data_IF_327791358301
#
_entry.id   IF_327791358301
#
_cell.length_a   1.000
_cell.length_b   1.000
_cell.length_c   1.000
_cell.angle_alpha   90.00
_cell.angle_beta   90.00
_cell.angle_gamma   90.00
#
_symmetry.space_group_name_H-M   'P 1'
#
loop_
_entity.id
_entity.type
_entity.pdbx_description
1 polymer ?
#
# COMPACT_ATOMS: atom_id res chain seq x y z
N UNK A 1 -9.73 -18.97 -13.59
CA UNK A 1 -9.09 -18.22 -12.41
C UNK A 1 -10.32 -17.72 -11.76
N UNK A 2 -11.53 -16.56 -12.05
CA UNK A 2 -12.51 -16.53 -11.40
C UNK A 2 -13.26 -17.32 -10.52
N UNK A 3 -13.50 -18.72 -11.29
CA UNK A 3 -13.12 -19.97 -10.63
C UNK A 3 -12.23 -20.68 -9.61
N UNK A 4 -11.29 -19.97 -9.67
CA UNK A 4 -10.48 -20.17 -8.31
C UNK A 4 -10.78 -19.46 -7.39
N UNK A 5 -11.07 -18.41 -7.44
CA UNK A 5 -11.44 -17.51 -6.40
C UNK A 5 -13.22 -18.02 -5.55
N UNK A 6 -13.54 -18.64 -6.45
CA UNK A 6 -15.19 -19.44 -6.32
C UNK A 6 -15.42 -20.48 -5.94
N UNK A 7 -14.06 -21.23 -6.05
CA UNK A 7 -14.10 -22.78 -5.89
C UNK A 7 -13.29 -23.48 -5.12
N UNK A 8 -12.64 -22.44 -3.86
CA UNK A 8 -12.59 -22.87 -3.20
C UNK A 8 -13.49 -23.06 -1.69
N UNK A 9 -14.21 -24.15 -1.70
CA UNK A 9 -15.19 -24.30 -1.08
C UNK A 9 -16.81 -23.88 -1.11
N UNK A 10 -17.55 -24.66 -0.77
CA UNK A 10 -18.61 -24.77 -0.87
C UNK A 10 -19.71 -23.40 -0.20
N UNK A 11 -19.34 -22.04 0.30
CA UNK A 11 -19.08 -21.18 1.11
C UNK A 11 -18.64 -19.82 0.21
N UNK A 12 -19.71 -19.35 -0.18
CA UNK A 12 -18.79 -17.66 -1.05
C UNK A 12 -17.52 -16.88 0.17
N UNK A 13 -16.90 -16.69 -0.80
CA UNK A 13 -15.48 -16.26 0.24
C UNK A 13 -15.63 -15.29 1.12
N UNK A 14 -15.51 -15.28 2.18
CA UNK A 14 -16.07 -14.27 3.27
C UNK A 14 -15.60 -12.83 3.14
N UNK A 15 -16.03 -12.04 2.59
CA UNK A 15 -15.66 -11.04 2.94
C UNK A 15 -15.94 -9.91 4.18
N UNK A 16 -14.59 -9.09 4.46
CA UNK A 16 -15.20 -8.14 5.23
C UNK A 16 -16.78 -7.51 5.38
N UNK A 17 -17.84 -7.18 4.36
CA UNK A 17 -18.49 -7.01 3.83
C UNK A 17 -18.66 -7.20 2.30
N UNK A 18 -20.14 -7.00 2.17
CA UNK A 18 -20.83 -7.34 0.56
C UNK A 18 -19.29 -5.99 -0.15
N UNK A 19 -19.56 -6.73 -1.72
CA UNK A 19 -18.75 -6.05 -2.53
C UNK A 19 -19.27 -4.55 -3.03
N UNK A 20 -18.36 -3.65 -3.34
CA UNK A 20 -18.78 -2.47 -3.76
C UNK A 20 -19.88 -2.47 -4.64
N UNK A 21 -19.48 -3.76 -6.17
CA UNK A 21 -20.12 -3.66 -7.17
C UNK A 21 -21.29 -5.10 -6.69
N UNK A 22 -22.10 -4.35 -6.96
CA UNK A 22 -22.95 -6.18 -6.53
C UNK A 22 -22.55 -7.10 -7.52
N UNK A 23 -22.27 -8.17 -6.51
CA UNK A 23 -22.27 -9.62 -6.54
C UNK A 23 -22.59 -10.13 -8.01
N UNK A 24 -24.30 -10.14 -8.66
CA UNK A 24 -25.15 -10.41 -9.85
C UNK A 24 -24.17 -9.48 -10.92
N UNK A 25 -23.35 -8.09 -10.59
CA UNK A 25 -23.11 -7.94 -11.81
C UNK A 25 -21.61 -8.11 -11.90
N UNK A 26 -20.62 -8.18 -10.91
CA UNK A 26 -19.51 -8.91 -10.88
C UNK A 26 -19.66 -10.31 -11.92
N UNK A 27 -20.67 -10.87 -11.67
CA UNK A 27 -20.83 -12.40 -12.11
C UNK A 27 -21.38 -12.19 -13.66
N UNK A 28 -22.12 -11.03 -14.25
CA UNK A 28 -21.76 -10.76 -15.54
C UNK A 28 -20.55 -10.92 -16.58
N UNK A 29 -19.70 -10.27 -16.49
CA UNK A 29 -18.10 -10.31 -16.52
C UNK A 29 -17.57 -10.68 -15.44
N UNK A 30 -17.12 -12.05 -15.46
CA UNK A 30 -16.28 -12.28 -14.72
C UNK A 30 -14.63 -12.08 -14.74
N UNK A 31 -14.67 -12.30 -16.21
CA UNK A 31 -13.62 -12.35 -16.80
C UNK A 31 -12.71 -11.10 -17.13
N UNK A 32 -13.41 -10.03 -16.64
CA UNK A 32 -12.75 -8.67 -17.12
C UNK A 32 -11.87 -8.18 -16.07
N UNK A 33 -11.10 -7.14 -16.40
CA UNK A 33 -9.93 -7.24 -15.10
C UNK A 33 -10.73 -6.18 -13.78
N UNK A 34 -11.97 -5.83 -14.47
CA UNK A 34 -12.65 -4.78 -13.41
C UNK A 34 -13.06 -5.71 -12.08
N UNK A 35 -13.88 -6.29 -12.89
CA UNK A 35 -13.88 -7.71 -11.71
C UNK A 35 -13.26 -8.31 -10.66
N UNK A 36 -12.39 -8.96 -11.25
CA UNK A 36 -10.93 -9.74 -11.05
C UNK A 36 -9.92 -8.76 -9.98
N UNK A 37 -10.40 -7.57 -10.03
CA UNK A 37 -9.20 -6.46 -9.53
C UNK A 37 -10.50 -6.27 -8.18
N UNK A 38 -11.65 -6.20 -8.23
CA UNK A 38 -12.71 -5.88 -7.19
C UNK A 38 -12.50 -7.07 -6.37
N UNK A 39 -12.54 -8.18 -6.66
CA UNK A 39 -12.75 -9.58 -6.30
C UNK A 39 -11.29 -9.99 -5.54
N UNK A 40 -10.53 -9.51 -6.17
CA UNK A 40 -8.76 -9.37 -5.57
C UNK A 40 -8.86 -8.60 -4.40
N UNK A 41 -9.05 -7.48 -4.37
CA UNK A 41 -8.60 -6.33 -3.65
C UNK A 41 -9.39 -6.50 -1.97
N UNK A 42 -10.89 -7.18 -2.60
CA UNK A 42 -11.71 -7.44 -1.41
C UNK A 42 -11.24 -8.64 -0.73
N UNK A 43 -10.97 -9.61 -1.48
CA UNK A 43 -10.31 -10.70 -0.68
C UNK A 43 -9.05 -10.62 0.08
N UNK A 44 -7.94 -10.26 -0.20
CA UNK A 44 -6.81 -9.32 0.41
C UNK A 44 -7.04 -8.73 1.72
N UNK A 45 -7.99 -7.99 1.82
CA UNK A 45 -8.74 -7.08 2.78
C UNK A 45 -9.26 -7.95 3.84
N UNK A 46 -10.15 -8.97 3.42
CA UNK A 46 -10.82 -9.76 4.19
C UNK A 46 -9.71 -10.63 5.16
N UNK A 47 -8.73 -11.21 4.57
CA UNK A 47 -7.60 -12.11 4.50
C UNK A 47 -6.80 -12.06 5.47
N UNK A 48 -6.66 -10.34 5.63
CA UNK A 48 -5.55 -9.77 6.19
C UNK A 48 -6.26 -8.87 7.35
N UNK A 49 -7.23 -8.37 7.33
CA UNK A 49 -7.85 -8.33 9.04
C UNK A 49 -8.40 -9.55 9.80
N UNK A 50 -8.75 -10.69 9.26
CA UNK A 50 -9.00 -12.05 9.81
C UNK A 50 -7.09 -12.28 10.63
N UNK A 51 -6.25 -12.29 9.80
CA UNK A 51 -5.13 -12.69 10.23
C UNK A 51 -4.40 -11.56 11.17
N UNK A 52 -4.62 -10.60 11.18
CA UNK A 52 -4.27 -9.76 12.08
C UNK A 52 -5.86 -10.00 13.87
N UNK A 53 -6.72 -9.66 12.99
CA UNK A 53 -7.59 -10.49 14.98
C UNK A 53 -7.13 -11.56 15.26
N UNK A 54 -6.82 -12.36 14.39
CA UNK A 54 -5.96 -13.55 15.19
C UNK A 54 -4.66 -13.46 16.10
N UNK A 55 -3.70 -12.40 15.39
CA UNK A 55 -2.67 -12.43 16.04
C UNK A 55 -3.19 -11.18 17.13
N UNK A 56 -4.41 -10.23 17.44
CA UNK A 56 -4.10 -9.46 17.70
C UNK A 56 -4.89 -9.80 19.31
N UNK A 57 -5.96 -11.08 19.03
CA UNK A 57 -6.78 -11.81 19.73
C UNK A 57 -7.98 -10.99 20.86
N UNK A 58 -7.55 -9.49 21.05
CA UNK A 58 -8.47 -8.96 21.92
C UNK A 58 -9.39 -7.96 20.99
N UNK A 59 -8.80 -7.09 19.77
CA UNK A 59 -9.82 -6.58 18.61
C UNK A 59 -10.45 -7.03 17.72
N UNK A 60 -10.91 -6.34 17.10
CA UNK A 60 -11.75 -7.15 15.75
C UNK A 60 -11.77 -5.56 15.04
N UNK A 61 -11.82 -5.74 14.06
CA UNK A 61 -12.16 -4.14 12.70
C UNK A 61 -12.94 -3.88 12.90
N UNK A 62 -13.53 -2.36 12.92
CA UNK A 62 -14.49 -1.58 12.78
C UNK A 62 -14.72 -1.87 11.00
N UNK A 63 -15.98 -2.42 10.98
CA UNK A 63 -16.02 -2.23 9.50
C UNK A 63 -17.15 -1.21 8.74
N UNK A 64 -16.83 -0.48 7.73
CA UNK A 64 -17.60 0.17 7.19
C UNK A 64 -17.47 0.38 5.81
N UNK A 65 -18.92 -0.09 5.33
CA UNK A 65 -19.06 0.51 3.59
C UNK A 65 -19.86 1.69 3.46
N UNK A 66 -19.05 2.28 2.55
CA UNK A 66 -19.73 3.86 2.17
C UNK A 66 -19.89 3.87 1.09
N UNK A 67 -21.06 4.53 0.19
CA UNK A 67 -20.41 4.71 -1.21
C UNK A 67 -20.35 6.16 -2.06
N UNK A 68 -19.96 6.31 -2.61
CA UNK A 68 -19.95 7.60 -3.72
C UNK A 68 -20.33 8.15 -4.47
N UNK A 69 -21.27 9.53 -4.21
CA UNK A 69 -22.40 10.15 -5.22
C UNK A 69 -21.43 9.78 -6.69
N UNK A 70 -20.29 10.02 -7.35
CA UNK A 70 -19.66 10.28 -7.90
C UNK A 70 -19.84 8.81 -9.24
N UNK A 71 -20.24 7.94 -8.33
CA UNK A 71 -19.80 6.13 -8.79
C UNK A 71 -18.99 5.99 -7.67
N UNK A 72 -19.29 4.26 -7.29
CA UNK A 72 -18.60 3.00 -6.46
C UNK A 72 -18.57 3.89 -5.22
N UNK A 73 -17.73 3.33 -4.19
CA UNK A 73 -17.69 3.70 -2.97
C UNK A 73 -16.27 2.80 -2.49
N UNK A 74 -16.65 2.47 -1.52
CA UNK A 74 -15.22 1.78 -0.81
C UNK A 74 -15.53 0.85 0.72
N UNK A 75 -14.82 0.29 1.42
CA UNK A 75 -14.97 -0.30 2.37
C UNK A 75 -13.53 -0.37 3.68
N UNK A 76 -14.07 0.66 4.30
CA UNK A 76 -13.04 0.73 5.68
C UNK A 76 -12.86 -0.13 6.50
N UNK A 77 -11.83 -1.07 6.86
CA UNK A 77 -11.79 -1.48 8.27
C UNK A 77 -10.61 -0.97 8.81
N UNK A 78 -11.12 -0.53 10.23
CA UNK A 78 -9.85 0.01 11.43
C UNK A 78 -10.46 -0.67 11.92
N UNK A 79 -9.37 -0.84 13.25
CA UNK A 79 -9.08 -1.34 14.90
C UNK A 79 -7.65 -0.31 14.92
N UNK A 80 -8.28 0.22 16.33
CA UNK A 80 -7.46 1.14 16.92
C UNK A 80 -7.48 0.38 18.63
N UNK A 81 -6.76 0.90 19.44
CA UNK A 81 -6.41 0.36 20.85
C UNK A 81 -6.17 -1.29 20.86
N UNK A 82 -5.71 -2.08 19.62
CA UNK A 82 -5.11 -3.09 19.72
C UNK A 82 -3.79 -3.74 20.94
N UNK A 83 -4.22 -5.07 21.27
CA UNK A 83 -3.16 -5.51 22.24
C UNK A 83 -2.11 -5.73 21.00
N UNK A 84 -2.02 -5.49 20.01
CA UNK A 84 -0.61 -6.08 19.32
C UNK A 84 -0.42 -4.52 17.92
N UNK A 85 -1.35 -4.44 17.85
CA UNK A 85 -1.79 -3.38 16.64
C UNK A 85 -2.47 -1.91 17.14
N UNK A 86 -1.96 -0.77 17.94
CA UNK A 86 -2.34 0.10 18.61
C UNK A 86 -2.99 0.91 17.29
N UNK A 87 -2.62 1.02 16.19
CA UNK A 87 -4.07 1.03 14.92
C UNK A 87 -3.24 0.14 13.73
N UNK A 88 -4.31 -0.62 12.95
CA UNK A 88 -4.37 -1.12 11.46
C UNK A 88 -5.59 -0.83 10.76
N UNK A 89 -5.32 0.15 10.04
CA UNK A 89 -6.53 -0.12 8.52
C UNK A 89 -6.42 -0.54 7.42
N UNK A 90 -7.19 -1.00 6.64
CA UNK A 90 -7.11 -1.79 5.49
C UNK A 90 -8.33 -1.60 4.86
N UNK A 91 -8.37 -0.52 4.20
CA UNK A 91 -9.26 -0.37 3.31
C UNK A 91 -9.32 -0.33 1.38
N UNK A 92 -10.57 -1.04 1.24
CA UNK A 92 -11.02 -1.23 -0.10
C UNK A 92 -11.53 -0.41 -0.74
N UNK A 93 -10.96 0.51 -2.13
CA UNK A 93 -11.97 1.62 -2.78
C UNK A 93 -12.20 0.87 -4.19
N UNK A 94 -13.14 1.19 -4.38
CA UNK A 94 -13.97 0.62 -5.84
C UNK A 94 -14.66 1.86 -6.13
N UNK A 95 -14.27 2.69 -7.53
CA UNK A 95 -14.37 3.94 -7.81
C UNK A 95 -14.67 3.89 -9.37
N UNK A 96 -15.34 4.51 -9.48
CA UNK A 96 -15.85 4.93 -11.24
C UNK A 96 -16.40 6.10 -11.63
N UNK A 97 -16.42 6.62 -12.98
CA UNK A 97 -17.43 7.87 -12.94
C UNK A 97 -16.54 8.57 -14.17
N UNK A 98 -16.68 10.13 -14.02
CA UNK A 98 -16.38 10.47 -15.00
C UNK A 98 -14.93 11.71 -14.87
N UNK A 99 -13.60 11.03 -14.99
CA UNK A 99 -12.82 12.15 -14.67
C UNK A 99 -12.13 13.19 -15.54
N UNK A 100 -12.10 14.57 -14.72
CA UNK A 100 -11.89 15.86 -15.95
C UNK A 100 -9.99 15.42 -16.42
N UNK A 101 -9.94 15.66 -17.69
CA UNK A 101 -9.01 15.87 -18.58
C UNK A 101 -7.59 16.15 -17.76
N UNK A 102 -7.63 16.99 -17.24
CA UNK A 102 -6.82 17.90 -16.39
C UNK A 102 -6.41 16.76 -15.16
N UNK A 103 -6.47 15.76 -14.80
CA UNK A 103 -6.47 14.81 -13.90
C UNK A 103 -5.85 13.50 -14.09
N UNK A 104 -5.51 13.59 -15.31
CA UNK A 104 -5.41 11.98 -16.29
C UNK A 104 -3.91 12.51 -15.39
N UNK A 105 -2.46 13.31 -15.70
CA UNK A 105 -1.27 13.52 -15.51
C UNK A 105 -0.85 12.93 -13.68
N UNK A 106 -2.32 13.52 -13.33
CA UNK A 106 -2.09 13.11 -11.75
C UNK A 106 -2.00 11.52 -11.19
N UNK A 107 -2.83 10.92 -12.24
CA UNK A 107 -3.22 9.01 -12.24
C UNK A 107 -1.90 8.75 -13.16
N UNK A 108 -1.41 9.09 -13.91
CA UNK A 108 0.05 7.94 -14.73
C UNK A 108 1.06 8.83 -15.11
N UNK A 109 1.95 8.46 -14.75
CA UNK A 109 3.44 9.08 -15.24
C UNK A 109 3.92 9.20 -16.70
N UNK A 110 3.04 8.11 -17.34
CA UNK A 110 3.02 7.70 -19.08
C UNK A 110 1.43 8.04 -19.45
N UNK A 111 1.12 8.97 -19.39
CA UNK A 111 0.02 9.47 -19.69
C UNK A 111 -0.09 10.11 -21.30
N UNK A 112 0.93 10.10 -21.90
CA UNK A 112 1.36 10.82 -23.18
C UNK A 112 0.79 9.87 -24.18
N UNK A 113 0.17 8.33 -24.33
CA UNK A 113 -0.57 7.79 -25.00
C UNK A 113 -2.00 8.03 -24.70
N UNK A 114 -2.43 8.80 -24.19
CA UNK A 114 -4.16 8.86 -23.50
C UNK A 114 -4.50 9.85 -24.33
N UNK A 115 -5.55 10.00 -25.27
CA UNK A 115 -5.89 10.90 -25.73
C UNK A 115 -7.34 11.94 -25.13
N UNK A 116 -6.83 13.02 -24.57
CA UNK A 116 -7.38 14.29 -23.78
C UNK A 116 -8.31 14.80 -24.72
N UNK A 117 -8.44 15.02 -25.77
CA UNK A 117 -9.43 15.69 -26.98
C UNK A 117 -9.58 15.10 -28.07
N UNK A 118 -10.75 15.18 -28.25
CA UNK A 118 -11.45 14.82 -29.20
C UNK A 118 -13.25 15.01 -29.71
N UNK A 119 -13.62 14.83 -30.75
CA UNK A 119 -15.03 14.94 -30.96
C UNK A 119 -15.92 14.71 -30.19
N UNK A 120 -16.03 13.22 -29.91
CA UNK A 120 -16.94 12.24 -28.81
C UNK A 120 -16.59 13.28 -27.55
N UNK A 121 -15.62 13.53 -26.86
CA UNK A 121 -15.35 14.23 -25.62
C UNK A 121 -16.63 15.15 -25.11
N UNK A 122 -17.92 14.77 -24.15
CA UNK A 122 -19.02 15.69 -23.50
C UNK A 122 -18.20 15.91 -22.71
N UNK A 123 -17.76 17.53 -22.56
CA UNK A 123 -17.64 18.44 -21.30
C UNK A 123 -16.16 17.99 -20.71
N UNK A 124 -15.02 17.30 -21.62
CA UNK A 124 -13.61 17.10 -20.88
C UNK A 124 -13.31 16.30 -20.13
N UNK A 125 -14.37 15.29 -20.26
CA UNK A 125 -14.06 14.14 -18.96
C UNK A 125 -14.15 12.48 -19.77
N UNK A 126 -13.26 12.03 -18.79
CA UNK A 126 -13.38 10.19 -19.73
C UNK A 126 -13.58 9.93 -18.50
N UNK A 127 -14.57 8.46 -19.02
CA UNK A 127 -15.02 7.10 -18.68
C UNK A 127 -13.86 6.66 -17.70
N UNK A 128 -13.59 6.43 -16.47
CA UNK A 128 -12.40 5.64 -15.42
C UNK A 128 -13.52 4.38 -14.95
N UNK A 129 -12.46 3.49 -14.03
CA UNK A 129 -12.44 2.63 -13.38
C UNK A 129 -11.33 3.06 -12.12
N UNK A 130 -11.65 2.79 -11.24
CA UNK A 130 -10.33 2.13 -10.30
C UNK A 130 -10.75 1.02 -9.08
N UNK A 131 -9.63 0.16 -8.88
CA UNK A 131 -10.06 -0.99 -7.90
C UNK A 131 -8.72 -0.83 -6.93
N UNK A 132 -8.70 -0.85 -5.61
CA UNK A 132 -7.39 -0.77 -4.78
C UNK A 132 -7.81 -1.47 -3.57
N UNK A 133 -6.91 -2.02 -2.89
CA UNK A 133 -6.50 -2.27 -1.31
C UNK A 133 -5.86 -1.62 -1.06
N UNK A 134 -5.21 -0.96 0.01
CA UNK A 134 -4.03 0.17 0.76
C UNK A 134 -4.99 -0.23 2.52
N UNK A 135 -3.46 -0.39 3.23
CA UNK A 135 -2.96 -0.78 4.17
C UNK A 135 -2.37 -0.15 4.81
N UNK A 136 -2.34 0.29 6.27
CA UNK A 136 -1.37 0.23 7.01
C UNK A 136 -1.38 0.26 8.41
N UNK A 137 -0.31 -0.52 8.87
CA UNK A 137 -0.67 -1.34 10.03
C UNK A 137 0.96 -0.34 11.34
N UNK A 138 -0.14 -0.41 12.11
CA UNK A 138 1.03 0.84 13.39
C UNK A 138 1.03 -0.52 14.79
N UNK A 139 1.94 -0.96 14.61
CA UNK A 139 2.37 -2.13 16.06
C UNK A 139 2.57 -1.45 17.20
N UNK A 140 1.55 -1.60 18.31
CA UNK A 140 2.07 -1.30 19.43
C UNK A 140 3.86 -1.22 20.24
N UNK A 141 4.64 -2.22 19.76
CA UNK A 141 5.46 -2.85 20.58
C UNK A 141 6.86 -1.81 19.37
N UNK A 142 7.55 -1.50 19.64
CA UNK A 142 8.78 -1.01 19.06
C UNK A 142 9.54 -1.82 18.18
N UNK A 143 9.69 -3.01 18.76
CA UNK A 143 10.49 -3.99 17.82
C UNK A 143 9.55 -4.87 16.66
N UNK A 144 8.19 -4.91 16.95
CA UNK A 144 7.25 -4.98 15.40
C UNK A 144 7.31 -3.60 14.50
N UNK A 145 8.08 -4.16 13.18
CA UNK A 145 8.15 -2.71 12.14
C UNK A 145 6.66 -2.15 11.71
N UNK A 146 6.25 -1.16 11.55
CA UNK A 146 4.82 -0.65 10.78
C UNK A 146 5.04 -1.68 9.03
N UNK A 147 3.89 -2.01 8.55
CA UNK A 147 4.21 -2.36 7.44
C UNK A 147 3.03 -1.59 6.42
N UNK A 148 3.17 -1.13 5.02
CA UNK A 148 2.55 -0.56 4.68
C UNK A 148 1.98 -1.90 2.97
N UNK A 149 1.17 -1.61 2.34
CA UNK A 149 1.04 -2.44 1.08
C UNK A 149 -0.25 -1.19 0.39
N UNK A 150 0.05 -1.40 -1.24
CA UNK A 150 -1.70 -1.17 -1.48
C UNK A 150 -1.28 -1.78 -3.37
N UNK A 151 -2.11 -2.43 -3.44
CA UNK A 151 -2.31 -3.26 -4.66
C UNK A 151 -3.27 -2.47 -5.67
N UNK A 152 -3.41 -1.71 -6.60
CA UNK A 152 -4.70 -1.22 -7.28
C UNK A 152 -4.99 -1.63 -9.08
N UNK A 153 -5.75 -1.43 -9.72
CA UNK A 153 -5.74 -0.96 -11.06
C UNK A 153 -6.74 -0.09 -11.36
N UNK A 154 -6.50 0.17 -12.52
CA UNK A 154 -6.70 1.78 -13.27
C UNK A 154 -6.91 1.26 -14.45
N UNK A 155 -8.33 1.68 -14.95
CA UNK A 155 -8.58 2.02 -16.63
C UNK A 155 -9.15 3.29 -16.92
N UNK A 156 -9.07 3.96 -18.00
CA UNK A 156 -9.52 5.22 -18.45
C UNK A 156 -9.94 4.73 -19.97
N UNK A 157 -10.94 5.19 -20.48
CA UNK A 157 -11.35 5.41 -21.75
C UNK A 157 -10.75 6.10 -22.42
N UNK A 158 -10.14 6.58 -23.50
CA UNK A 158 -9.67 8.01 -23.48
C UNK A 158 -10.66 8.62 -24.94
N UNK A 159 -10.36 9.27 -25.43
CA UNK A 159 -11.67 10.59 -26.52
C UNK A 159 -12.24 9.91 -27.25
N UNK A 160 -11.15 8.68 -27.90
CA UNK A 160 -11.58 8.06 -29.05
C UNK A 160 -12.38 6.71 -28.91
N UNK A 161 -12.92 6.60 -27.68
CA UNK A 161 -13.15 4.94 -26.60
C UNK A 161 -11.70 3.79 -27.30
N UNK A 162 -11.06 4.13 -26.77
CA UNK A 162 -9.80 3.41 -26.56
C UNK A 162 -9.29 3.46 -25.10
N UNK A 163 -9.51 1.98 -24.61
CA UNK A 163 -9.25 1.50 -23.07
C UNK A 163 -7.29 1.52 -22.66
N UNK A 164 -7.39 2.45 -22.28
CA UNK A 164 -5.65 2.14 -21.27
C UNK A 164 -5.61 1.67 -19.43
N UNK A 165 -4.84 0.90 -19.46
CA UNK A 165 -5.07 0.53 -18.20
C UNK A 165 -3.99 -0.49 -17.40
N UNK A 166 -3.21 0.04 -16.46
CA UNK A 166 -2.25 -0.45 -15.66
C UNK A 166 -2.46 -0.80 -14.36
N UNK A 167 -1.64 -1.81 -13.64
CA UNK A 167 -1.73 -1.26 -12.07
C UNK A 167 -0.63 -0.68 -11.16
N UNK A 168 -0.61 -0.79 -10.45
CA UNK A 168 0.13 -0.06 -9.28
C UNK A 168 0.66 -0.61 -8.19
N UNK A 169 1.50 -0.70 -7.58
CA UNK A 169 1.33 -1.32 -6.01
C UNK A 169 2.75 -1.32 -5.20
N UNK A 170 2.62 -1.86 -4.40
CA UNK A 170 3.98 -2.54 -4.02
C UNK A 170 3.68 -2.43 -2.14
N UNK A 171 4.65 -3.43 -1.23
CA UNK A 171 4.29 -3.84 0.36
C UNK A 171 5.91 -3.35 0.52
N UNK A 172 5.94 -2.33 1.68
CA UNK A 172 7.16 -1.55 2.28
C UNK A 172 7.04 -1.59 3.90
N UNK A 173 8.51 -2.01 4.52
CA UNK A 173 8.78 -2.13 5.70
C UNK A 173 9.21 -1.00 6.61
N UNK A 174 8.74 -0.62 7.62
CA UNK A 174 9.15 0.53 8.50
C UNK A 174 9.24 0.22 10.03
N UNK A 175 10.79 -0.67 10.48
CA UNK A 175 11.14 -0.72 11.64
C UNK A 175 11.70 0.38 12.25
N UNK A 176 11.47 0.45 13.47
CA UNK A 176 12.11 1.18 14.54
C UNK A 176 13.27 0.83 14.90
N UNK A 177 13.56 -0.04 15.13
CA UNK A 177 14.54 -1.02 15.07
C UNK A 177 15.10 -1.75 13.99
N UNK A 178 16.42 -1.76 13.68
CA UNK A 178 16.67 -3.26 12.94
C UNK A 178 17.08 -4.19 13.36
N UNK A 179 16.39 -5.14 12.94
CA UNK A 179 16.64 -6.56 12.89
C UNK A 179 16.87 -6.94 11.29
N UNK A 180 18.21 -7.85 11.37
CA UNK A 180 18.74 -8.21 9.54
C UNK A 180 17.86 -9.18 8.94
N UNK A 181 17.79 -10.17 10.31
CA UNK A 181 16.84 -11.59 10.00
C UNK A 181 15.49 -10.88 8.96
N UNK A 182 14.81 -10.32 10.11
CA UNK A 182 13.52 -9.66 9.43
C UNK A 182 13.58 -8.73 7.82
N UNK A 183 14.68 -7.95 8.12
CA UNK A 183 14.44 -7.44 6.68
C UNK A 183 14.74 -8.16 5.44
N UNK A 184 15.93 -9.22 5.88
CA UNK A 184 15.61 -10.57 4.53
C UNK A 184 14.67 -11.27 4.86
N UNK A 185 13.85 -12.01 5.58
CA UNK A 185 12.73 -12.89 5.19
C UNK A 185 11.76 -11.91 4.83
N UNK A 186 11.52 -10.36 4.88
CA UNK A 186 10.80 -9.80 4.29
C UNK A 186 10.86 -9.55 2.59
N UNK A 187 11.98 -9.38 2.56
CA UNK A 187 12.48 -9.09 1.14
C UNK A 187 12.51 -10.12 0.14
N UNK A 188 12.81 -11.48 1.00
CA UNK A 188 13.15 -12.65 0.03
C UNK A 188 11.38 -13.23 0.36
N UNK A 189 10.91 -12.92 0.71
CA UNK A 189 9.25 -13.00 0.35
C UNK A 189 8.53 -12.76 -0.98
N UNK A 190 8.86 -11.22 -0.95
CA UNK A 190 8.95 -10.38 -2.10
C UNK A 190 9.15 -10.69 -3.03
N UNK A 191 10.63 -11.37 -3.35
CA UNK A 191 11.33 -11.80 -4.38
C UNK A 191 10.94 -12.60 -4.92
N UNK A 192 10.70 -13.45 -4.21
CA UNK A 192 9.61 -15.55 -4.19
C UNK A 192 9.02 -15.41 -5.05
N UNK A 193 7.63 -13.78 -4.45
CA UNK A 193 6.61 -13.44 -5.35
C UNK A 193 6.93 -13.24 -6.95
N UNK A 194 7.79 -11.92 -6.84
CA UNK A 194 8.10 -11.32 -8.25
C UNK A 194 8.97 -12.88 -9.10
N UNK A 195 9.56 -13.63 -8.65
CA UNK A 195 10.40 -14.84 -9.26
C UNK A 195 9.82 -15.70 -10.11
N UNK A 196 8.38 -15.95 -9.43
CA UNK A 196 7.44 -16.63 -9.92
C UNK A 196 6.90 -15.83 -11.56
N UNK A 197 7.24 -14.90 -11.75
CA UNK A 197 6.59 -14.18 -12.80
C UNK A 197 8.14 -13.59 -13.98
N UNK A 198 8.71 -12.74 -13.24
CA UNK A 198 10.16 -12.66 -13.90
C UNK A 198 11.40 -12.14 -13.30
N UNK A 199 12.23 -12.80 -13.16
CA UNK A 199 13.34 -12.05 -12.03
C UNK A 199 13.38 -10.90 -12.53
N UNK A 200 13.35 -9.96 -13.11
CA UNK A 200 13.84 -8.85 -13.48
C UNK A 200 12.74 -7.29 -12.35
N UNK A 201 11.77 -8.35 -12.52
CA UNK A 201 10.73 -7.50 -11.38
C UNK A 201 11.22 -6.89 -10.08
N UNK A 202 11.73 -7.64 -9.23
CA UNK A 202 12.01 -7.11 -8.04
C UNK A 202 13.14 -6.25 -7.62
N UNK A 203 14.41 -6.44 -8.70
CA UNK A 203 15.49 -5.86 -8.16
C UNK A 203 15.05 -4.28 -9.01
N UNK A 204 14.43 -4.04 -9.69
CA UNK A 204 13.50 -2.74 -10.40
C UNK A 204 12.75 -2.52 -9.05
N UNK A 205 12.02 -2.83 -9.14
CA UNK A 205 10.36 -2.33 -7.72
C UNK A 205 11.62 -2.03 -6.54
N UNK A 206 12.59 -3.15 -6.22
CA UNK A 206 12.90 -2.94 -4.74
C UNK A 206 13.65 -1.13 -4.73
N UNK A 207 14.36 -0.63 -6.18
CA UNK A 207 15.16 0.00 -6.47
C UNK A 207 13.90 1.39 -6.43
N UNK A 208 13.04 1.61 -7.53
CA UNK A 208 12.10 2.42 -7.01
C UNK A 208 11.46 2.74 -5.86
N UNK A 209 11.10 1.58 -4.92
CA UNK A 209 10.72 1.50 -3.57
C UNK A 209 11.89 2.18 -2.96
N UNK A 210 12.96 2.08 -2.83
CA UNK A 210 14.09 2.92 -1.82
C UNK A 210 14.29 4.75 -2.49
N UNK A 211 13.85 4.76 -4.03
CA UNK A 211 13.71 6.08 -4.37
C UNK A 211 12.31 6.80 -4.01
N UNK A 212 11.42 6.07 -4.07
CA UNK A 212 9.63 6.87 -3.54
C UNK A 212 9.92 7.23 -2.61
N UNK A 213 10.07 6.32 -1.12
CA UNK A 213 9.94 6.33 0.52
C UNK A 213 10.98 7.38 0.52
N UNK A 214 11.74 8.55 -0.07
CA UNK A 214 12.37 9.62 0.83
C UNK A 214 11.97 10.98 0.67
N UNK A 215 12.34 10.91 2.29
CA UNK A 215 12.41 12.23 3.41
C UNK A 215 12.69 13.14 2.92
N UNK A 216 12.96 13.74 1.69
CA UNK A 216 14.21 15.06 1.28
C UNK A 216 14.33 16.32 2.07
N UNK A 217 13.76 16.58 3.42
CA UNK A 217 13.95 17.09 4.26
C UNK A 217 14.54 17.12 4.95
N UNK A 218 14.73 15.56 5.57
CA UNK A 218 15.56 14.48 6.53
C UNK A 218 17.26 14.76 5.99
N UNK A 219 17.71 15.39 5.47
CA UNK A 219 19.11 15.26 5.29
C UNK A 219 19.69 16.43 3.93
N UNK A 220 20.70 16.08 3.55
CA UNK A 220 21.47 16.98 2.54
C UNK A 220 20.87 15.82 1.11
N UNK A 221 20.13 16.27 0.22
CA UNK A 221 20.18 15.38 -0.96
C UNK A 221 21.04 16.72 -1.87
N UNK A 222 22.06 16.53 -2.14
CA UNK A 222 23.38 17.02 -2.80
C UNK A 222 23.29 15.90 -4.16
N UNK A 223 23.27 17.30 -5.43
CA UNK A 223 23.44 16.45 -6.90
C UNK A 223 24.84 15.99 -6.86
N UNK A 224 25.99 16.30 -6.05
CA UNK A 224 27.51 15.55 -6.30
C UNK A 224 28.07 14.70 -5.42
N UNK A 225 26.62 13.34 -4.85
CA UNK A 225 27.23 12.28 -4.69
C UNK A 225 27.09 11.50 -3.55
N UNK A 226 26.35 11.42 -3.17
CA UNK A 226 25.16 10.32 -2.42
C UNK A 226 23.84 10.51 -1.81
N UNK A 227 22.98 10.17 -1.51
CA UNK A 227 21.53 10.37 -0.55
C UNK A 227 22.03 10.63 0.63
N UNK A 228 22.12 11.13 1.21
CA UNK A 228 21.81 11.05 2.96
C UNK A 228 20.56 11.03 3.30
N UNK A 229 19.66 11.35 2.20
CA UNK A 229 18.19 11.65 2.80
C UNK A 229 17.72 10.31 3.33
N UNK A 230 17.00 10.77 4.52
CA UNK A 230 16.57 9.01 5.57
C UNK A 230 15.88 8.94 4.38
N UNK A 231 15.15 7.49 4.55
CA UNK A 231 14.03 6.84 3.70
C UNK A 231 13.08 6.30 4.75
N UNK A 232 11.78 6.36 4.34
CA UNK A 232 11.00 6.18 5.49
C UNK A 232 11.36 4.66 6.49
N UNK A 233 11.43 3.66 5.80
CA UNK A 233 11.51 2.27 6.47
C UNK A 233 12.72 1.46 5.28
N UNK A 234 12.65 0.26 5.32
CA UNK A 234 14.07 -0.58 4.62
C UNK A 234 13.22 -0.78 3.24
N UNK A 235 12.26 -0.33 3.08
CA UNK A 235 11.91 -0.77 1.76
C UNK A 235 11.08 -1.74 1.68
N UNK A 236 11.10 -2.37 0.18
CA UNK A 236 10.40 -3.80 0.02
C UNK A 236 9.97 -3.36 -1.69
N UNK A 237 8.95 -3.30 -2.14
CA UNK A 237 8.66 -3.36 -3.68
C UNK A 237 7.65 -2.18 -3.75
N UNK A 238 7.78 -1.54 -4.63
CA UNK A 238 7.05 -0.73 -5.30
C UNK A 238 6.94 -0.36 -6.56
N UNK A 239 5.97 -0.54 -7.47
CA UNK A 239 5.69 0.45 -8.51
C UNK A 239 4.46 0.91 -9.03
N UNK A 240 4.50 1.59 -10.44
CA UNK A 240 3.32 2.17 -11.21
C UNK A 240 3.46 2.34 -12.48
N UNK A 241 2.44 2.30 -12.92
CA UNK A 241 2.12 2.47 -14.44
C UNK A 241 2.64 1.18 -14.93
N UNK A 242 2.30 -0.31 -14.65
CA UNK A 242 2.64 -1.45 -14.85
C UNK A 242 1.39 -2.08 -15.84
N UNK A 243 1.94 -1.20 -17.05
CA UNK A 243 1.05 -1.85 -18.31
C UNK A 243 0.53 -3.55 -18.76
N UNK A 244 -0.25 -4.37 -19.23
CA UNK A 244 -0.30 -5.65 -19.61
C UNK A 244 0.44 -5.47 -20.33
N UNK A 245 1.30 -6.91 -20.51
CA UNK A 245 1.77 -7.36 -21.45
C UNK A 245 2.31 -8.31 -21.22
N UNK A 246 2.86 -8.99 -23.06
CA UNK A 246 2.86 -10.63 -23.48
C UNK A 246 4.26 -11.20 -22.69
N UNK A 247 5.08 -10.38 -21.59
CA UNK A 247 6.13 -11.45 -21.57
C UNK A 247 5.22 -11.83 -20.07
N UNK A 248 4.71 -11.97 -19.02
CA UNK A 248 3.57 -12.42 -18.07
C UNK A 248 2.57 -11.91 -17.91
N UNK A 249 1.26 -12.59 -16.77
CA UNK A 249 0.06 -12.28 -16.74
C UNK A 249 0.23 -11.38 -15.56
N UNK A 250 0.41 -9.74 -15.30
CA UNK A 250 0.43 -9.16 -15.15
C UNK A 250 -1.12 -9.08 -13.65
N UNK A 251 -1.76 -9.64 -13.99
CA UNK A 251 -2.82 -9.85 -12.75
C UNK A 251 -2.27 -10.77 -11.79
N UNK A 252 -1.90 -12.09 -12.63
CA UNK A 252 -1.28 -13.05 -11.87
C UNK A 252 -0.02 -12.40 -10.77
N UNK A 253 0.60 -11.54 -11.51
CA UNK A 253 1.73 -10.86 -11.20
C UNK A 253 1.45 -10.09 -9.63
N UNK A 254 0.53 -9.41 -10.10
CA UNK A 254 0.09 -8.72 -8.59
C UNK A 254 -0.69 -9.56 -7.90
N UNK A 255 -1.68 -10.20 -7.99
CA UNK A 255 -2.32 -11.58 -7.41
C UNK A 255 -0.76 -12.03 -6.38
N UNK A 256 -0.28 -12.59 -6.66
CA UNK A 256 1.20 -13.44 -6.32
C UNK A 256 2.05 -12.15 -5.39
N UNK A 257 2.13 -10.88 -5.35
CA UNK A 257 2.51 -9.48 -4.78
C UNK A 257 1.37 -9.76 -3.69
N UNK A 258 0.34 -9.38 -3.82
CA UNK A 258 -0.73 -9.19 -2.86
C UNK A 258 -0.85 -10.03 -1.75
N UNK A 259 -0.61 -11.66 -2.41
CA UNK A 259 -0.74 -12.81 -1.43
C UNK A 259 0.29 -13.07 -0.35
N UNK A 260 1.45 -12.69 -1.18
CA UNK A 260 3.23 -12.83 -0.37
C UNK A 260 2.80 -11.62 0.93
N UNK A 261 1.77 -10.56 1.44
CA UNK A 261 1.76 -9.56 2.45
C UNK A 261 1.88 -10.26 3.78
N UNK A 262 0.72 -11.38 3.63
CA UNK A 262 0.43 -12.06 5.01
C UNK A 262 1.71 -12.73 5.35
N UNK A 263 2.78 -13.15 4.54
CA UNK A 263 3.78 -14.52 4.80
C UNK A 263 5.20 -13.58 5.07
N UNK A 264 5.16 -12.37 4.20
CA UNK A 264 6.12 -11.89 4.40
C UNK A 264 6.06 -10.81 6.11
N UNK A 265 4.98 -10.50 6.38
CA UNK A 265 4.99 -9.66 7.39
C UNK A 265 4.50 -10.38 8.70
N UNK A 266 3.61 -11.35 9.22
CA UNK A 266 3.07 -11.78 9.80
C UNK A 266 3.64 -12.69 10.75
N UNK A 267 5.11 -13.74 10.31
CA UNK A 267 6.41 -14.14 10.93
C UNK A 267 6.81 -13.03 11.82
N UNK A 268 7.04 -11.99 11.56
CA UNK A 268 7.65 -11.07 12.33
C UNK A 268 6.87 -10.19 13.27
N UNK A 269 5.52 -10.30 13.28
CA UNK A 269 5.05 -9.99 14.15
C UNK A 269 4.54 -10.76 15.20
N UNK A 270 4.67 -11.90 14.83
CA UNK A 270 4.54 -13.44 15.91
C UNK A 270 6.16 -13.45 16.44
N UNK A 271 7.22 -12.95 15.95
CA UNK A 271 8.68 -13.37 16.54
C UNK A 271 8.46 -12.47 17.65
N UNK A 272 7.92 -10.83 17.39
CA UNK A 272 8.35 -9.58 18.27
C UNK A 272 7.25 -9.19 18.92
N UNK A 273 6.14 -9.31 18.61
CA UNK A 273 4.77 -9.13 19.66
C UNK A 273 5.45 -8.70 21.12
N UNK A 274 5.72 -9.91 21.50
CA UNK A 274 5.90 -9.98 22.97
C UNK A 274 7.20 -9.57 23.86
N UNK A 275 8.45 -8.95 22.62
CA UNK A 275 9.78 -8.33 23.39
C UNK A 275 9.48 -7.47 24.47
N UNK A 276 10.10 -7.50 25.30
CA UNK A 276 10.72 -6.62 26.41
C UNK A 276 10.69 -5.36 25.73
N UNK A 277 10.56 -4.39 26.23
CA UNK A 277 10.69 -2.48 25.69
C UNK A 277 11.29 -1.67 26.67
N UNK A 278 11.41 -0.78 26.72
CA UNK A 278 11.98 0.41 27.56
C UNK A 278 11.03 1.53 27.15
N UNK A 279 10.92 2.26 28.40
CA UNK A 279 10.26 3.73 27.72
C UNK A 279 10.93 4.43 26.48
N UNK A 280 12.29 4.45 26.66
CA UNK A 280 13.18 4.69 25.80
C UNK A 280 12.97 4.48 24.25
N UNK A 281 12.61 3.16 24.19
CA UNK A 281 12.40 2.64 22.70
C UNK A 281 11.03 2.68 22.79
N UNK A 282 9.82 3.08 23.52
CA UNK A 282 8.80 3.54 22.86
C UNK A 282 9.01 5.13 22.92
N UNK A 283 9.81 5.79 23.09
CA UNK A 283 9.75 7.26 22.67
C UNK A 283 10.37 7.26 21.03
N UNK A 284 11.64 6.09 21.05
CA UNK A 284 12.33 6.15 20.06
C UNK A 284 11.38 5.40 18.84
N UNK A 285 10.38 5.24 18.76
CA UNK A 285 9.30 4.63 17.91
C UNK A 285 8.57 5.98 18.16
N UNK A 286 8.05 6.64 18.62
CA UNK A 286 6.73 7.43 18.31
C UNK A 286 7.75 8.30 17.84
N UNK A 287 9.16 8.66 17.77
CA UNK A 287 10.13 9.59 17.01
C UNK A 287 10.08 9.27 15.10
N UNK A 288 10.36 8.02 15.24
CA UNK A 288 10.16 7.41 13.91
C UNK A 288 8.77 7.28 13.45
N UNK A 289 7.82 7.15 13.97
CA UNK A 289 6.31 7.51 13.58
C UNK A 289 6.30 8.74 13.16
N UNK A 290 6.73 9.84 13.79
CA UNK A 290 6.63 11.04 13.56
C UNK A 290 7.37 11.57 11.96
N UNK A 291 7.87 10.67 11.27
CA UNK A 291 8.32 10.55 10.37
C UNK A 291 7.87 9.45 9.32
N UNK A 292 6.94 8.68 9.75
CA UNK A 292 6.07 8.32 8.93
C UNK A 292 5.00 9.12 8.21
N UNK A 293 4.65 9.76 9.29
CA UNK A 293 3.50 10.89 9.52
C UNK A 293 4.14 12.30 8.55
N UNK A 294 5.19 12.61 8.38
CA UNK A 294 5.66 13.71 7.70
C UNK A 294 6.14 13.21 6.47
N UNK A 295 6.38 11.98 5.79
CA UNK A 295 6.25 11.52 4.51
C UNK A 295 4.95 11.21 3.82
N UNK A 296 3.70 11.19 4.41
CA UNK A 296 2.77 11.13 4.03
C UNK A 296 2.04 12.34 3.79
N UNK A 297 2.07 13.06 4.99
CA UNK A 297 1.30 14.70 4.98
C UNK A 297 2.34 15.75 3.42
N UNK A 298 3.46 15.01 3.59
CA UNK A 298 4.06 16.21 2.30
C UNK A 298 4.90 15.44 1.07
N UNK A 299 5.10 14.36 1.13
CA UNK A 299 5.66 13.86 -0.16
C UNK A 299 4.65 12.44 -0.97
N UNK A 300 3.55 11.33 0.16
CA UNK A 300 2.79 10.66 -0.39
C UNK A 300 1.70 11.26 -1.55
N UNK A 301 2.17 11.00 -2.57
CA UNK A 301 1.19 11.54 -3.90
C UNK A 301 -0.56 10.68 -3.89
N UNK A 302 -0.56 10.05 -3.37
CA UNK A 302 -1.58 9.31 -2.87
C UNK A 302 -2.78 9.86 -1.80
N UNK A 303 -1.96 9.97 -0.77
CA UNK A 303 -2.24 11.28 0.14
C UNK A 303 -2.81 12.71 -0.35
N UNK A 304 -1.59 13.15 -0.78
CA UNK A 304 -2.52 14.47 -1.00
C UNK A 304 -3.50 14.90 -2.55
N UNK A 305 -3.16 13.54 -3.14
CA UNK A 305 -4.73 13.44 -4.11
C UNK A 305 -5.74 13.61 -3.54
N UNK A 306 -5.60 12.21 -2.88
CA UNK A 306 -6.95 12.09 -2.12
C UNK A 306 -7.12 13.13 -1.14
N UNK A 307 -6.94 14.27 -0.43
CA UNK A 307 -7.12 15.27 0.10
C UNK A 307 -7.78 16.45 -0.86
N UNK A 308 -6.73 16.39 -1.86
CA UNK A 308 -6.89 17.65 -2.89
C UNK A 308 -8.38 17.37 -3.53
N UNK A 309 -8.73 15.97 -3.54
CA UNK A 309 -10.06 15.63 -4.23
C UNK A 309 -11.37 16.26 -3.51
N UNK A 310 -12.29 16.77 -4.34
CA UNK A 310 -13.76 16.84 -3.65
C UNK A 310 -14.25 15.27 -3.24
N UNK A 311 -14.66 15.43 -2.04
CA UNK A 311 -15.61 14.17 -2.16
C UNK A 311 -14.82 13.18 -1.62
N UNK A 312 -13.35 13.19 -1.52
CA UNK A 312 -12.58 12.01 -0.95
C UNK A 312 -12.97 12.08 1.00
N UNK A 313 -13.12 10.54 1.58
CA UNK A 313 -13.18 10.08 2.74
C UNK A 313 -12.25 10.56 3.38
N UNK A 314 -12.14 11.89 3.98
CA UNK A 314 -10.61 12.50 4.39
C UNK A 314 -10.32 11.11 5.66
N UNK A 315 -11.05 10.51 6.28
CA UNK A 315 -11.10 9.57 7.33
C UNK A 315 -10.27 8.14 6.94
N UNK A 316 -10.52 7.84 5.83
CA UNK A 316 -10.45 6.92 4.62
C UNK A 316 -8.87 7.20 4.65
N UNK A 317 -8.43 8.45 4.35
CA UNK A 317 -7.37 8.56 3.40
C UNK A 317 -6.06 9.06 5.09
N UNK A 318 -6.27 9.31 5.96
CA UNK A 318 -5.84 9.81 7.04
C UNK A 318 -5.74 8.61 8.24
N UNK A 319 -5.95 7.42 7.62
CA UNK A 319 -6.06 6.10 8.57
C UNK A 319 -4.58 5.98 8.57
N UNK A 320 -3.51 6.20 7.51
CA UNK A 320 -2.59 6.16 7.50
C UNK A 320 -1.48 6.80 8.51
N UNK A 321 -2.34 7.09 9.38
CA UNK A 321 -1.57 8.08 10.29
C UNK A 321 -1.36 7.43 11.41
N UNK A 322 -0.63 6.94 12.06
CA UNK A 322 -0.48 6.36 13.75
C UNK A 322 -1.60 7.11 14.88
N UNK A 323 -2.05 6.54 15.85
CA UNK A 323 -2.58 6.91 17.31
C UNK A 323 -1.55 8.33 17.27
N UNK A 324 -0.11 7.62 17.75
CA UNK A 324 0.49 8.66 18.73
C UNK A 324 1.75 8.93 17.88
N UNK A 325 2.39 9.98 17.81
CA UNK A 325 3.66 10.18 16.68
C UNK A 325 4.26 11.50 18.25
N UNK A 326 5.98 11.67 17.82
CA UNK A 326 6.64 12.89 18.55
C UNK A 326 7.55 13.00 17.78
N UNK A 327 7.21 14.56 17.76
CA UNK A 327 8.42 15.94 17.25
C UNK A 327 9.49 15.77 18.34
N UNK A 328 10.57 15.97 18.11
CA UNK A 328 12.06 16.51 19.02
C UNK A 328 12.88 17.58 18.61
N UNK A 329 12.70 18.85 18.74
CA UNK A 329 14.00 19.34 18.59
C UNK A 329 15.36 19.01 18.30
N UNK A 330 15.39 18.88 17.08
CA UNK A 330 17.45 18.59 17.19
C UNK A 330 17.72 17.19 17.88
N UNK A 331 16.74 16.61 17.59
CA UNK A 331 16.76 14.77 18.27
C UNK A 331 18.38 14.26 17.15
N UNK A 332 19.21 13.70 17.69
CA UNK A 332 20.17 12.77 17.47
C UNK A 332 20.42 11.58 18.15
N UNK A 333 20.23 10.63 17.75
CA UNK A 333 20.24 9.20 18.64
C UNK A 333 21.89 9.28 19.23
N UNK A 334 22.21 8.50 20.48
CA UNK A 334 23.38 8.47 20.56
C UNK A 334 24.27 7.25 19.67
N UNK A 335 25.71 8.03 19.51
CA UNK A 335 26.62 7.21 18.45
C UNK A 335 26.44 5.73 18.88
N UNK A 336 26.16 4.46 18.43
CA UNK A 336 26.89 3.25 18.52
C UNK A 336 25.46 2.49 19.14
N UNK A 337 24.40 3.25 19.09
CA UNK A 337 23.37 2.50 20.12
C UNK A 337 22.36 1.96 18.91
N UNK A 338 21.48 1.53 18.95
CA UNK A 338 20.42 0.28 18.36
C UNK A 338 19.65 1.52 16.86
N UNK A 339 19.34 2.74 17.90
CA UNK A 339 18.71 3.64 17.29
C UNK A 339 19.78 4.12 16.12
N UNK A 340 20.63 4.50 15.98
CA UNK A 340 21.89 5.36 15.21
C UNK A 340 22.27 3.98 13.94
N UNK A 341 21.93 3.06 14.56
CA UNK A 341 22.24 1.94 13.53
C UNK A 341 20.98 2.20 12.62
N UNK A 342 19.89 2.15 13.00
CA UNK A 342 18.98 1.88 12.19
C UNK A 342 19.04 3.27 10.94
N UNK A 343 19.12 4.40 11.92
CA UNK A 343 19.55 5.73 10.88
C UNK A 343 20.57 5.72 9.99
N UNK A 344 21.02 4.96 9.88
CA UNK A 344 22.61 4.61 9.47
C UNK A 344 21.82 3.57 7.82
N UNK A 345 21.11 2.75 8.15
CA UNK A 345 20.17 2.02 7.02
C UNK A 345 19.41 2.74 6.22
N UNK A 346 18.76 3.36 7.28
CA UNK A 346 17.44 4.54 6.59
C UNK A 346 18.25 5.40 5.47
N UNK A 347 19.56 6.73 5.91
CA UNK A 347 20.20 6.98 5.14
C UNK A 347 20.96 6.34 3.93
N UNK A 348 21.44 5.10 3.69
CA UNK A 348 22.14 4.42 2.72
C UNK A 348 21.37 2.65 2.68
N UNK A 349 20.21 2.76 2.10
CA UNK A 349 19.84 1.51 1.51
C UNK A 349 20.68 0.64 1.45
N UNK A 350 20.57 -0.80 1.79
CA UNK A 350 21.55 -2.11 1.99
C UNK A 350 20.53 -2.48 0.93
N UNK A 351 21.46 -3.98 -0.03
CA UNK A 351 21.17 -4.98 -0.35
C UNK A 351 20.55 -5.72 0.61
N UNK A 352 19.14 -6.64 0.61
CA UNK A 352 19.07 -7.64 1.68
C UNK A 352 19.08 -9.09 1.38
N UNK A 353 19.30 -9.11 0.28
CA UNK A 353 19.62 -10.49 -0.66
C UNK A 353 20.70 -11.14 -1.03
#
# INVERSE_FOLDING_TARGET
>A
MVQTVLAASSEEPEFMSSTVTPMEDLKKDPDSLKSKSELLVSRIQAEFCRALEEVDGKKKFTVEKWDRPEGGGGITCVMEDGEVFEKAGVNVSVVHGLLPTAAVPQMTSDHKDIKLSGPQLKDGKLPFFAAAVSSVIHPWNPHVPTVHFNYRYFEVEDAEGKKHSWFGGGTDLTPSYLDEEDAVHFHKTLKDACDAHTKKNYPAFKKWCDDYFVIKHRGTCSHNGGPRCERRGVGGIFFDDLKLSDEYDVFQFVTSCADSVIPSYLPIVKKHKNDVFTDNQREWQLLRRGRYAEFNLVYDRGTKFGLATPGGRIESILMSLPLNAKWKYNHAPTPGSPEAAMMDVLKSPRDWL
#
